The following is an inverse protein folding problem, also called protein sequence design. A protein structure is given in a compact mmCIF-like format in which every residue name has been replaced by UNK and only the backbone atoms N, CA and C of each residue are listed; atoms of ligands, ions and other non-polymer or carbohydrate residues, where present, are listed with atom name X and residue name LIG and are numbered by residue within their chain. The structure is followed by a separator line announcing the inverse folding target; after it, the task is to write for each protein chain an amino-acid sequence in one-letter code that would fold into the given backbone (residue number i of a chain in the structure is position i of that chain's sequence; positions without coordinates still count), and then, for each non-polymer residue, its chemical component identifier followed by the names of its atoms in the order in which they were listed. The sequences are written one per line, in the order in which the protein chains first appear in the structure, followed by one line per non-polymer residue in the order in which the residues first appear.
data_IF_369110148840
#
_entry.id   IF_369110148840
#
_cell.length_a   1.000
_cell.length_b   1.000
_cell.length_c   1.000
_cell.angle_alpha   90.00
_cell.angle_beta   90.00
_cell.angle_gamma   90.00
#
_symmetry.space_group_name_H-M   'P 1'
#
loop_
_entity.id
_entity.type
_entity.pdbx_description
1 polymer ?
#
# COMPACT_ATOMS: atom_id res chain seq x y z
N UNK A 1 -7.97 27.10 25.83
CA UNK A 1 -8.43 25.55 25.38
C UNK A 1 -7.97 24.64 24.34
N UNK A 2 -6.93 24.00 24.18
CA UNK A 2 -6.48 23.15 22.81
C UNK A 2 -6.95 22.11 23.43
N UNK A 3 -8.13 21.83 22.27
CA UNK A 3 -8.86 20.61 21.87
C UNK A 3 -8.05 19.49 21.31
N UNK A 4 -7.75 18.71 22.32
CA UNK A 4 -6.58 17.41 21.63
C UNK A 4 -7.48 16.52 21.49
N UNK A 5 -7.67 15.64 21.04
CA UNK A 5 -7.82 14.60 20.48
C UNK A 5 -6.99 12.92 20.31
N UNK A 6 -8.00 12.20 19.79
CA UNK A 6 -7.36 10.71 19.73
C UNK A 6 -6.93 10.46 18.02
N UNK A 7 -5.98 10.31 18.03
CA UNK A 7 -5.27 10.13 16.25
C UNK A 7 -6.07 9.37 15.87
N UNK A 8 -6.98 9.21 14.55
CA UNK A 8 -7.40 8.94 13.48
C UNK A 8 -7.17 8.39 12.24
N UNK A 9 -7.35 7.36 11.81
CA UNK A 9 -6.84 7.26 10.83
C UNK A 9 -7.91 6.81 9.50
N UNK A 10 -7.23 7.19 8.07
CA UNK A 10 -8.35 6.63 7.74
C UNK A 10 -7.75 5.66 6.64
N UNK A 11 -8.92 4.61 6.19
CA UNK A 11 -8.20 3.31 5.47
C UNK A 11 -8.20 3.28 4.12
N UNK A 12 -7.90 2.46 3.20
CA UNK A 12 -7.59 2.31 2.32
C UNK A 12 -8.95 2.09 1.52
N UNK A 13 -8.92 2.97 0.49
CA UNK A 13 -10.22 2.42 -0.91
C UNK A 13 -9.33 1.55 -1.26
N UNK A 14 -9.65 0.50 -1.69
CA UNK A 14 -8.62 -0.40 -2.92
C UNK A 14 -9.74 -0.66 -4.28
N UNK A 15 -8.99 -0.68 -5.39
CA UNK A 15 -9.75 -0.59 -6.45
C UNK A 15 -8.38 -1.92 -7.43
N UNK A 16 -8.86 -2.72 -7.99
CA UNK A 16 -8.71 -3.73 -8.74
C UNK A 16 -8.92 -3.43 -9.94
N UNK A 17 -7.75 -3.17 -10.92
CA UNK A 17 -7.65 -3.22 -12.32
C UNK A 17 -8.83 -4.74 -13.01
N UNK A 18 -9.16 -3.79 -14.33
CA UNK A 18 -9.94 -5.31 -14.87
C UNK A 18 -8.71 -6.14 -15.61
N UNK A 19 -7.31 -5.68 -16.07
CA UNK A 19 -6.46 -6.23 -16.56
C UNK A 19 -5.56 -6.79 -15.57
N UNK A 20 -6.08 -7.15 -14.14
CA UNK A 20 -5.32 -8.38 -12.89
C UNK A 20 -6.06 -9.19 -13.22
N UNK A 21 -7.35 -9.52 -13.13
CA UNK A 21 -7.94 -10.72 -13.20
C UNK A 21 -7.50 -11.47 -14.88
N UNK A 22 -7.75 -10.66 -15.59
CA UNK A 22 -7.36 -11.69 -17.40
C UNK A 22 -5.39 -12.16 -16.79
N UNK A 23 -4.77 -11.52 -16.45
CA UNK A 23 -3.22 -12.06 -16.18
C UNK A 23 -3.29 -12.86 -14.94
N UNK A 24 -4.09 -12.77 -13.85
CA UNK A 24 -4.52 -13.35 -12.27
C UNK A 24 -4.85 -15.10 -13.55
N UNK A 25 -5.97 -15.52 -14.11
CA UNK A 25 -6.38 -15.73 -14.77
C UNK A 25 -5.28 -16.86 -15.58
N UNK A 26 -4.72 -15.79 -16.43
CA UNK A 26 -3.60 -16.74 -17.45
C UNK A 26 -2.50 -17.32 -16.31
N UNK A 27 -2.06 -16.55 -14.99
CA UNK A 27 -1.33 -17.50 -14.63
C UNK A 27 -1.94 -18.46 -13.60
N UNK A 28 -3.16 -18.16 -13.34
CA UNK A 28 -3.61 -19.30 -12.61
C UNK A 28 -3.89 -20.84 -13.84
N UNK A 29 -3.90 -21.03 -15.07
CA UNK A 29 -4.11 -22.11 -15.43
C UNK A 29 -2.51 -22.44 -16.06
N UNK A 30 -1.49 -21.34 -16.30
CA UNK A 30 -0.65 -21.74 -16.60
C UNK A 30 0.18 -22.15 -15.64
N UNK A 31 0.91 -21.87 -14.65
CA UNK A 31 1.34 -21.58 -13.05
C UNK A 31 1.49 -22.66 -12.36
N UNK A 32 0.07 -21.96 -12.13
CA UNK A 32 -0.36 -21.90 -10.26
C UNK A 32 -1.10 -24.22 -10.43
N UNK A 33 -1.98 -23.59 -11.44
CA UNK A 33 -2.68 -25.41 -11.25
C UNK A 33 -3.67 -25.45 -10.25
N UNK A 34 -2.62 -26.16 -9.15
CA UNK A 34 -3.03 -26.33 -7.72
C UNK A 34 -2.30 -25.84 -6.78
N UNK A 35 -1.59 -25.04 -7.31
CA UNK A 35 -0.57 -24.08 -6.00
C UNK A 35 -1.30 -23.29 -5.72
N UNK A 36 -1.62 -23.26 -4.28
CA UNK A 36 -2.24 -22.64 -3.49
C UNK A 36 -1.00 -21.54 -2.26
N UNK A 37 -0.17 -21.76 -2.80
CA UNK A 37 1.46 -20.45 -2.17
C UNK A 37 0.91 -19.27 -2.38
N UNK A 38 1.57 -18.62 -1.22
CA UNK A 38 1.66 -17.45 -1.57
C UNK A 38 2.39 -16.77 -2.61
N UNK A 39 2.48 -15.91 -3.48
CA UNK A 39 3.37 -15.48 -4.17
C UNK A 39 3.93 -13.53 -3.72
N UNK A 40 4.79 -13.50 -4.35
CA UNK A 40 5.17 -12.11 -3.63
C UNK A 40 4.20 -10.87 -5.19
N UNK A 41 3.58 -9.92 -4.83
CA UNK A 41 2.98 -8.95 -5.66
C UNK A 41 3.08 -7.59 -5.67
N UNK A 42 2.90 -6.47 -5.75
CA UNK A 42 3.08 -5.33 -5.34
C UNK A 42 1.73 -4.63 -6.17
N UNK A 43 1.65 -3.62 -4.92
CA UNK A 43 0.45 -2.52 -5.07
C UNK A 43 0.87 -1.78 -5.23
N UNK A 44 0.36 -0.18 -6.13
CA UNK A 44 0.74 1.24 -5.96
C UNK A 44 -0.43 2.21 -5.16
N UNK A 45 -0.38 2.98 -4.59
CA UNK A 45 -0.98 4.28 -3.41
C UNK A 45 -0.94 5.50 -4.14
N UNK A 46 -1.59 6.43 -4.40
CA UNK A 46 -2.19 7.84 -3.95
C UNK A 46 -1.84 8.65 -2.52
N UNK A 47 -0.57 9.43 -3.02
CA UNK A 47 -0.60 10.35 -1.65
C UNK A 47 -1.42 11.38 -2.03
N UNK A 48 -2.12 12.06 -1.53
CA UNK A 48 -3.45 12.55 -1.99
C UNK A 48 -3.76 13.81 -3.24
N UNK A 49 -4.33 13.35 -3.90
CA UNK A 49 -4.55 14.35 -5.06
C UNK A 49 -5.64 15.81 -4.28
N UNK A 50 -5.34 16.76 -4.33
CA UNK A 50 -6.41 18.13 -3.85
C UNK A 50 -7.14 18.25 -4.06
N UNK A 51 -8.28 17.32 -4.62
CA UNK A 51 -9.83 17.00 -4.91
C UNK A 51 -10.33 15.79 -3.95
N UNK A 52 -9.37 14.80 -3.97
CA UNK A 52 -10.35 13.67 -3.71
C UNK A 52 -10.87 14.03 -2.41
N UNK A 53 -12.88 14.05 -2.61
CA UNK A 53 -13.57 13.59 -0.92
C UNK A 53 -13.65 12.18 -1.57
N UNK A 54 -12.39 11.31 -1.93
CA UNK A 54 -12.46 10.12 -1.93
C UNK A 54 -10.95 9.66 -1.57
N UNK A 55 -10.53 10.14 -0.19
CA UNK A 55 -9.77 9.49 0.46
C UNK A 55 -8.74 8.69 -0.25
N UNK A 56 -7.71 7.81 0.79
CA UNK A 56 -6.49 7.45 0.38
C UNK A 56 -6.58 5.97 -0.86
N UNK A 57 -6.24 6.00 -2.19
CA UNK A 57 -6.81 5.05 -3.11
C UNK A 57 -5.35 3.95 -2.83
N UNK A 58 -6.07 2.76 -3.09
CA UNK A 58 -4.74 1.20 -3.11
C UNK A 58 -5.07 1.19 -4.70
N UNK A 59 -4.37 0.59 -5.78
CA UNK A 59 -4.73 0.25 -6.86
C UNK A 59 -3.74 -1.06 -7.11
N UNK A 60 -4.55 -1.89 -7.30
CA UNK A 60 -3.77 -3.36 -7.84
C UNK A 60 -3.84 -3.44 -9.80
N UNK A 61 -3.08 -3.09 -10.46
CA UNK A 61 -3.06 -3.53 -11.69
C UNK A 61 -2.66 -4.73 -12.41
N UNK A 62 -2.55 -5.38 -13.33
CA UNK A 62 -1.89 -5.87 -14.58
C UNK A 62 -0.69 -6.21 -13.88
N UNK A 63 -0.03 -5.04 -13.79
CA UNK A 63 1.72 -4.54 -13.87
C UNK A 63 2.19 -5.10 -12.42
N UNK A 64 0.94 -4.96 -11.30
CA UNK A 64 1.08 -5.98 -9.96
C UNK A 64 2.23 -6.86 -9.97
N UNK A 65 1.74 -7.96 -10.76
CA UNK A 65 1.97 -9.33 -11.36
C UNK A 65 3.69 -9.52 -11.01
N UNK A 66 3.91 -8.58 -12.50
CA UNK A 66 5.53 -8.26 -12.49
C UNK A 66 6.36 -7.24 -12.05
N UNK A 67 7.02 -8.06 -11.56
CA UNK A 67 8.09 -7.60 -10.71
C UNK A 67 9.34 -6.48 -11.10
N UNK A 68 9.60 -6.22 -12.35
CA UNK A 68 9.94 -5.43 -12.85
C UNK A 68 9.34 -4.22 -13.61
N UNK A 69 8.07 -4.29 -13.55
CA UNK A 69 7.01 -3.49 -14.24
C UNK A 69 7.14 -1.96 -13.39
N UNK A 70 7.31 -0.77 -14.56
CA UNK A 70 7.67 0.59 -14.08
C UNK A 70 6.09 1.26 -12.89
N UNK A 71 7.06 1.96 -12.18
CA UNK A 71 5.66 2.66 -11.37
C UNK A 71 5.53 3.79 -12.30
N UNK A 72 4.82 4.12 -12.40
CA UNK A 72 4.39 6.02 -12.40
C UNK A 72 4.77 6.91 -11.59
N UNK A 73 5.05 7.90 -11.80
CA UNK A 73 5.86 8.82 -10.71
C UNK A 73 4.88 9.78 -9.51
N UNK A 74 3.71 8.99 -9.79
CA UNK A 74 2.28 9.91 -9.30
C UNK A 74 2.17 8.66 -7.92
N UNK A 75 2.63 7.20 -8.12
CA UNK A 75 1.57 6.47 -6.74
C UNK A 75 3.25 5.77 -6.30
N UNK A 76 3.08 5.46 -4.88
CA UNK A 76 4.12 4.66 -4.44
C UNK A 76 3.85 3.39 -4.66
N UNK A 77 5.16 2.90 -4.41
CA UNK A 77 5.41 1.49 -4.61
C UNK A 77 4.70 0.61 -3.33
N UNK A 78 4.33 -0.32 -2.98
CA UNK A 78 3.95 -1.14 -1.74
C UNK A 78 3.95 -2.92 -2.00
N UNK A 79 5.08 -3.47 -0.91
CA UNK A 79 5.34 -5.01 -1.13
C UNK A 79 4.02 -5.50 -0.92
N UNK A 80 3.69 -6.79 -1.09
CA UNK A 80 2.79 -7.72 -0.73
C UNK A 80 2.74 -8.97 -1.18
N UNK A 81 1.43 -10.16 -0.71
CA UNK A 81 1.73 -11.11 -1.11
C UNK A 81 -0.17 -11.18 -1.27
N UNK A 82 0.22 -12.14 -2.46
CA UNK A 82 -1.44 -12.88 -3.13
C UNK A 82 -1.13 -14.35 -2.47
N UNK A 83 -2.62 -14.72 -2.30
CA UNK A 83 -2.65 -16.68 -2.07
C UNK A 83 -3.90 -16.61 -2.65
N UNK A 84 -3.54 -17.02 -3.61
CA UNK A 84 -5.01 -18.13 -5.00
C UNK A 84 -5.09 -19.34 -4.48
N UNK A 85 -6.80 -19.27 -4.06
CA UNK A 85 -7.00 -20.45 -3.59
C UNK A 85 -8.30 -21.03 -4.48
N UNK A 86 -8.24 -22.43 -4.57
CA UNK A 86 -8.86 -22.86 -6.05
C UNK A 86 -10.31 -23.28 -5.25
N UNK A 87 -10.59 -23.12 -4.48
CA UNK A 87 -12.08 -23.44 -3.63
C UNK A 87 -12.40 -22.19 -3.14
N UNK A 88 -14.64 -21.98 -3.45
CA UNK A 88 -14.60 -20.92 -2.44
C UNK A 88 -14.82 -21.31 -0.72
N UNK A 89 -15.20 -22.65 -0.23
CA UNK A 89 -14.85 -23.24 0.78
C UNK A 89 -13.24 -22.85 1.81
N UNK A 90 -12.03 -22.92 0.41
CA UNK A 90 -10.97 -23.01 1.33
C UNK A 90 -10.91 -21.31 1.27
N UNK A 91 -11.16 -20.19 0.63
CA UNK A 91 -11.83 -18.97 0.60
C UNK A 91 -11.90 -18.82 2.08
N UNK A 92 -13.31 -19.27 2.49
CA UNK A 92 -14.00 -19.16 3.53
C UNK A 92 -13.43 -19.57 4.72
N UNK A 93 -12.86 -20.90 4.62
CA UNK A 93 -12.01 -21.30 5.82
C UNK A 93 -10.94 -20.59 6.30
N UNK A 94 -9.92 -19.70 5.42
CA UNK A 94 -8.63 -19.42 5.26
C UNK A 94 -8.92 -18.30 6.60
N UNK A 95 -7.92 -18.82 7.49
CA UNK A 95 -7.40 -17.95 8.45
C UNK A 95 -6.91 -16.64 8.30
N UNK A 96 -7.93 -15.85 7.96
CA UNK A 96 -7.69 -14.37 7.43
C UNK A 96 -7.06 -13.35 8.58
N UNK A 97 -6.95 -13.76 10.01
CA UNK A 97 -6.49 -13.17 11.46
C UNK A 97 -5.35 -13.63 11.18
N UNK A 98 -5.02 -14.99 11.10
CA UNK A 98 -3.08 -15.21 11.05
C UNK A 98 -2.69 -14.64 9.51
N UNK A 99 -3.16 -14.28 8.86
CA UNK A 99 -2.50 -13.84 7.71
C UNK A 99 -2.45 -12.65 8.09
N UNK A 100 -2.77 -11.53 8.60
CA UNK A 100 -2.49 -9.93 8.82
C UNK A 100 -1.51 -10.23 10.44
N UNK A 101 -1.96 -11.60 11.29
CA UNK A 101 -0.70 -11.23 12.01
C UNK A 101 0.79 -11.51 11.91
N UNK A 102 0.77 -12.50 11.08
CA UNK A 102 1.95 -13.05 10.11
C UNK A 102 2.53 -11.91 9.43
N UNK A 103 2.16 -11.14 8.62
CA UNK A 103 2.15 -10.10 8.11
C UNK A 103 2.70 -9.06 9.20
N UNK A 104 1.48 -8.67 10.21
CA UNK A 104 1.80 -7.81 10.87
C UNK A 104 3.51 -7.99 11.83
N UNK A 105 3.52 -9.23 12.24
CA UNK A 105 4.96 -9.82 12.67
C UNK A 105 5.76 -9.10 11.61
N UNK A 106 6.10 -9.23 10.30
CA UNK A 106 7.23 -9.00 9.11
C UNK A 106 7.24 -7.51 9.46
N UNK A 107 6.31 -6.59 9.77
CA UNK A 107 6.44 -5.17 9.79
C UNK A 107 6.91 -4.83 10.77
N UNK A 108 6.56 -5.44 12.21
CA UNK A 108 7.14 -4.95 13.74
C UNK A 108 8.92 -5.65 13.36
N UNK A 109 8.91 -6.44 12.72
CA UNK A 109 10.71 -7.63 12.17
C UNK A 109 11.12 -6.09 11.69
N UNK A 110 10.96 -5.85 10.50
CA UNK A 110 11.77 -4.61 9.75
C UNK A 110 12.12 -3.28 10.52
N UNK A 111 10.63 -2.86 11.05
CA UNK A 111 11.00 -1.69 12.07
C UNK A 111 11.86 -2.21 13.26
N UNK A 112 12.19 -2.98 13.66
CA UNK A 112 13.43 -3.86 15.31
C UNK A 112 14.36 -3.86 14.60
N UNK A 113 14.72 -4.42 13.55
CA UNK A 113 15.94 -4.70 12.73
C UNK A 113 16.47 -3.67 11.88
N UNK A 114 16.01 -2.28 12.07
CA UNK A 114 15.71 -0.84 11.15
C UNK A 114 15.72 -1.16 9.61
N UNK A 115 15.09 -2.17 9.17
CA UNK A 115 15.34 -2.59 7.63
C UNK A 115 14.24 -1.90 7.11
N UNK A 116 13.21 -1.16 8.01
CA UNK A 116 12.21 -0.13 7.71
C UNK A 116 12.57 0.90 7.73
N UNK A 117 13.75 1.66 8.22
CA UNK A 117 14.35 2.92 7.70
C UNK A 117 15.24 3.16 6.44
N UNK A 118 15.83 1.82 6.45
CA UNK A 118 16.47 2.00 4.84
C UNK A 118 15.19 1.86 3.66
N UNK A 119 14.33 0.58 3.92
CA UNK A 119 13.24 1.02 2.97
C UNK A 119 11.73 1.15 3.84
N UNK A 120 11.67 2.39 4.05
CA UNK A 120 10.42 2.18 4.20
C UNK A 120 8.94 1.87 4.06
N UNK A 121 8.83 1.40 2.50
CA UNK A 121 7.84 0.82 1.63
C UNK A 121 7.34 -0.28 2.09
N UNK A 122 8.29 -1.20 3.14
CA UNK A 122 7.98 -2.34 4.19
C UNK A 122 6.85 -2.11 4.97
N UNK A 123 6.90 -0.63 5.37
CA UNK A 123 5.54 -0.05 6.65
C UNK A 123 3.97 -0.76 6.09
N UNK A 124 4.17 -0.20 4.57
CA UNK A 124 3.12 -0.43 3.42
C UNK A 124 2.72 -1.65 3.16
N UNK A 125 3.03 -2.74 4.05
CA UNK A 125 3.11 -4.11 3.29
C UNK A 125 1.38 -4.49 3.45
N UNK A 126 0.81 -5.67 2.17
CA UNK A 126 -0.14 -5.68 2.29
C UNK A 126 -0.40 -7.33 2.00
N UNK A 127 -1.65 -7.67 2.06
CA UNK A 127 -1.80 -8.94 1.24
C UNK A 127 -3.16 -9.11 0.68
N UNK A 128 -3.36 -10.01 -0.35
CA UNK A 128 -4.92 -10.24 -1.28
C UNK A 128 -5.02 -11.91 -1.34
N UNK A 129 -6.02 -12.28 -0.58
CA UNK A 129 -6.38 -13.29 -0.84
C UNK A 129 -7.63 -13.59 -2.10
N UNK A 130 -7.87 -14.27 -2.58
CA UNK A 130 -8.73 -14.72 -3.81
C UNK A 130 -8.74 -16.11 -4.22
N UNK A 131 -10.38 -16.04 -4.55
CA UNK A 131 -10.93 -17.34 -4.99
C UNK A 131 -11.41 -16.97 -6.73
N UNK A 132 -11.12 -17.46 -7.70
CA UNK A 132 -11.50 -16.73 -8.93
C UNK A 132 -12.16 -18.44 -10.04
N UNK A 133 -13.51 -17.75 -9.87
CA UNK A 133 -14.27 -18.95 -10.83
C UNK A 133 -13.80 -18.66 -11.84
N UNK A 134 -13.04 -19.42 -12.83
CA UNK A 134 -12.54 -19.30 -14.40
C UNK A 134 -13.83 -19.88 -15.17
N UNK A 135 -14.90 -20.38 -14.78
CA UNK A 135 -16.25 -20.81 -15.78
C UNK A 135 -17.25 -19.46 -15.88
N UNK A 136 -17.53 -18.88 -14.81
CA UNK A 136 -18.29 -17.90 -14.55
C UNK A 136 -17.68 -16.33 -14.65
N UNK A 137 -16.48 -16.27 -14.65
CA UNK A 137 -15.53 -15.14 -14.90
C UNK A 137 -15.91 -14.17 -13.51
N UNK A 138 -16.19 -14.86 -12.35
CA UNK A 138 -16.26 -14.12 -11.18
C UNK A 138 -15.18 -14.42 -10.31
N UNK A 139 -14.73 -13.42 -9.65
CA UNK A 139 -13.36 -13.26 -8.69
C UNK A 139 -14.18 -13.00 -7.63
N UNK A 140 -13.64 -13.56 -6.49
CA UNK A 140 -14.26 -13.25 -4.86
C UNK A 140 -12.40 -12.64 -4.40
N UNK A 141 -12.51 -11.63 -3.81
CA UNK A 141 -11.19 -10.83 -2.92
C UNK A 141 -11.29 -10.76 -1.99
N UNK A 142 -10.33 -10.67 -1.18
CA UNK A 142 -10.13 -9.27 0.36
C UNK A 142 -8.48 -9.35 0.32
N UNK A 143 -8.65 -7.63 0.36
CA UNK A 143 -7.16 -6.67 0.24
C UNK A 143 -7.15 -6.70 2.07
N UNK A 144 -6.33 -7.04 2.63
CA UNK A 144 -5.61 -6.54 3.78
C UNK A 144 -4.24 -5.77 3.77
N UNK A 145 -4.74 -4.70 4.73
CA UNK A 145 -3.76 -3.51 4.76
C UNK A 145 -3.38 -3.72 6.51
N UNK A 146 -2.50 -4.69 6.73
CA UNK A 146 -1.90 -4.74 8.79
C UNK A 146 -1.35 -3.43 9.12
N UNK A 147 -1.75 -2.96 10.39
CA UNK A 147 -1.22 -2.01 10.76
C UNK A 147 -1.07 -1.78 12.18
N UNK A 148 0.43 -1.51 12.74
CA UNK A 148 0.30 -1.60 13.91
C UNK A 148 -0.13 -0.30 14.71
N UNK A 149 -1.22 -1.45 16.13
CA UNK A 149 -1.47 -0.43 16.98
C UNK A 149 -0.30 -0.07 18.16
N UNK A 150 -0.23 1.44 18.43
CA UNK A 150 0.52 1.41 19.50
C UNK A 150 -0.50 1.34 20.62
N UNK A 151 0.38 1.63 21.70
CA UNK A 151 -0.13 0.06 23.05
C UNK A 151 -0.72 1.61 23.85
N UNK A 152 -0.34 2.66 23.62
CA UNK A 152 -1.28 3.81 24.64
C UNK A 152 -1.27 4.91 22.36
N UNK A 153 -2.68 5.13 22.42
CA UNK A 153 -3.51 5.98 21.88
C UNK A 153 -2.96 7.02 21.29
N UNK A 154 -2.10 7.69 20.77
CA UNK A 154 -1.58 8.97 19.95
C UNK A 154 -2.73 10.01 20.68
N UNK A 155 -2.77 11.17 21.04
CA UNK A 155 -2.66 12.43 21.11
C UNK A 155 -2.63 13.72 20.51
N UNK A 156 -3.69 13.85 19.60
CA UNK A 156 -3.21 15.50 18.70
C UNK A 156 -3.87 16.36 18.81
N UNK A 157 -2.91 17.44 18.60
CA UNK A 157 -3.54 18.73 18.11
C UNK A 157 -4.14 18.91 16.73
N UNK A 158 -5.08 20.09 16.72
CA UNK A 158 -5.96 19.99 15.08
C UNK A 158 -5.26 20.26 13.93
N UNK A 159 -5.08 19.01 12.85
CA UNK A 159 -4.13 19.50 11.78
C UNK A 159 -4.21 20.59 11.35
N UNK A 160 -3.37 21.76 10.81
CA UNK A 160 -3.07 22.84 10.45
C UNK A 160 -2.54 22.29 9.05
N UNK A 161 -3.21 23.25 7.41
CA UNK A 161 -2.62 23.18 6.49
C UNK A 161 -1.05 23.73 6.84
N UNK A 162 -0.28 23.10 5.54
CA UNK A 162 1.34 23.37 5.48
C UNK A 162 1.16 24.89 5.17
N UNK A 163 0.29 25.30 4.66
CA UNK A 163 0.48 27.05 3.89
C UNK A 163 0.49 27.78 5.53
N UNK A 164 -0.24 27.38 6.23
CA UNK A 164 -0.62 28.27 7.55
C UNK A 164 0.29 28.13 8.57
N UNK A 165 1.10 27.43 8.70
CA UNK A 165 3.03 26.92 9.17
C UNK A 165 3.76 27.94 8.93
N UNK A 166 4.45 27.35 7.05
CA UNK A 166 5.26 27.45 6.44
C UNK A 166 4.87 28.99 5.67
N UNK A 167 6.34 30.08 5.41
CA UNK A 167 6.27 31.26 4.73
C UNK A 167 6.16 30.97 3.49
N UNK A 168 5.49 31.54 2.66
CA UNK A 168 5.38 31.38 0.84
C UNK A 168 6.69 31.10 0.40
N UNK A 169 7.70 31.24 0.81
CA UNK A 169 9.35 31.38 0.77
C UNK A 169 9.60 29.89 1.01
N UNK A 170 9.58 29.28 2.44
CA UNK A 170 9.42 28.04 2.56
C UNK A 170 8.84 27.05 1.69
N UNK A 171 7.53 27.31 1.21
CA UNK A 171 6.88 26.52 0.44
C UNK A 171 7.26 26.34 -1.04
N UNK A 172 7.82 27.65 -1.26
CA UNK A 172 8.37 27.05 -2.56
C UNK A 172 10.05 26.67 -2.51
N UNK A 173 10.39 26.81 -1.47
CA UNK A 173 11.99 26.07 -1.38
C UNK A 173 11.59 24.31 -1.06
N UNK A 174 10.22 24.13 -0.57
CA UNK A 174 9.92 22.71 -0.56
C UNK A 174 9.16 22.30 -1.33
N UNK A 175 8.85 22.73 -2.12
CA UNK A 175 7.92 22.31 -3.53
C UNK A 175 9.28 22.23 -4.67
N UNK A 176 10.71 23.03 -4.42
CA UNK A 176 11.43 22.56 -5.68
C UNK A 176 12.55 21.29 -4.90
N UNK A 177 12.66 21.66 -3.58
CA UNK A 177 13.49 20.56 -3.24
C UNK A 177 12.21 18.84 -3.61
N UNK A 178 11.01 18.78 -3.16
CA UNK A 178 10.57 17.78 -3.45
C UNK A 178 10.43 17.25 -5.22
N UNK A 179 10.37 18.51 -5.64
CA UNK A 179 10.44 17.98 -7.24
C UNK A 179 12.31 17.34 -7.73
N UNK A 180 12.80 17.87 -6.78
CA UNK A 180 14.46 17.49 -7.09
C UNK A 180 14.80 16.16 -6.78
N UNK A 181 14.05 15.76 -5.81
CA UNK A 181 14.27 14.83 -5.11
C UNK A 181 13.64 13.33 -5.97
N UNK A 182 12.76 13.94 -6.76
CA UNK A 182 11.66 13.10 -7.18
C UNK A 182 12.43 12.99 -8.38
N UNK A 183 12.93 13.85 -8.97
CA UNK A 183 13.68 13.76 -10.56
C UNK A 183 14.90 13.01 -10.60
N UNK A 184 15.05 12.93 -9.20
CA UNK A 184 17.01 12.65 -8.80
C UNK A 184 16.68 10.70 -8.94
N UNK A 185 15.38 10.31 -9.25
CA UNK A 185 14.53 8.78 -8.91
C UNK A 185 15.17 8.07 -10.13
N UNK A 186 15.51 6.94 -10.19
CA UNK A 186 15.47 6.09 -11.33
C UNK A 186 14.02 5.91 -11.87
N UNK A 187 13.75 6.17 -13.16
CA UNK A 187 12.70 5.65 -13.78
C UNK A 187 11.72 4.50 -13.20
N UNK A 188 10.99 4.03 -13.28
CA UNK A 188 10.20 3.45 -12.88
C UNK A 188 10.14 3.08 -10.94
N UNK A 189 10.76 4.14 -10.46
CA UNK A 189 10.60 3.55 -8.74
C UNK A 189 9.28 4.52 -8.11
N UNK A 190 8.88 5.03 -9.01
CA UNK A 190 7.14 5.36 -8.36
C UNK A 190 7.71 6.61 -7.47
N UNK A 191 6.33 7.38 -7.20
CA UNK A 191 6.64 8.77 -5.92
C UNK A 191 7.27 8.05 -4.81
N UNK A 192 7.57 9.39 -4.00
CA UNK A 192 8.37 9.16 -2.50
C UNK A 192 7.25 8.98 -1.58
N UNK A 193 7.75 7.62 -0.64
CA UNK A 193 6.50 7.46 -0.05
C UNK A 193 6.41 8.12 1.72
N UNK A 194 7.98 8.51 2.04
CA UNK A 194 8.60 8.61 2.98
C UNK A 194 10.25 9.34 3.09
N UNK A 195 9.56 10.36 3.94
CA UNK A 195 11.04 11.58 3.91
C UNK A 195 10.73 12.54 5.11
N UNK A 196 12.10 13.01 5.46
CA UNK A 196 12.30 13.58 6.96
C UNK A 196 12.30 15.35 5.75
N UNK A 197 11.64 16.18 6.28
CA UNK A 197 11.77 17.37 5.96
C UNK A 197 12.04 18.38 7.05
N UNK A 198 13.61 19.02 6.72
CA UNK A 198 14.08 19.80 7.71
C UNK A 198 14.21 20.95 7.06
N UNK A 199 13.27 22.00 8.03
CA UNK A 199 13.10 23.07 7.93
C UNK A 199 14.21 24.07 8.62
N UNK A 200 15.29 25.16 8.04
CA UNK A 200 16.35 25.90 7.96
C UNK A 200 15.87 27.18 8.00
#
# INVERSE_FOLDING_TARGET
QQSTSVLQHQPFSSTIDIGFWSELSTLKLDTLRLDDSARSIWGSYECGSRSSATGAKFLVGSESLDPNAQTSARFVRAPGTITVVNTVEAFKELDKKKIIEELGAEILDAIDNGAAIEDPSLMARWAMITFSNLKTYCHYYWLAFPAVSLPIPAVVSPPVPLSARLSPDQQAQLHAAYKAVCGSRPPGAGALGHFLLTLR
#
